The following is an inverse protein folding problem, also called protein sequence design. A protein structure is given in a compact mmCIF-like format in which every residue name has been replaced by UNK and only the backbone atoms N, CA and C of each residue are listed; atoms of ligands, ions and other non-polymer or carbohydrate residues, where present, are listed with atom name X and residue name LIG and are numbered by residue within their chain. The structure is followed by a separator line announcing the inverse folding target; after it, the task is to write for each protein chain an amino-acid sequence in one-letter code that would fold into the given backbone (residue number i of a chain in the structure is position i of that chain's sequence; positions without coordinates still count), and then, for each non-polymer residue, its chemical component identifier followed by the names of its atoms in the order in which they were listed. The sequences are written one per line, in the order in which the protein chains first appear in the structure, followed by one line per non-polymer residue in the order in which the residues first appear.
data_IF_384948593525
#
_entry.id   IF_384948593525
#
_cell.length_a   1.000
_cell.length_b   1.000
_cell.length_c   1.000
_cell.angle_alpha   90.00
_cell.angle_beta   90.00
_cell.angle_gamma   90.00
#
_symmetry.space_group_name_H-M   'P 1'
#
loop_
_entity.id
_entity.type
_entity.pdbx_description
1 polymer ?
#
# COMPACT_ATOMS: atom_id res chain seq x y z
N UNK A 1 18.42 7.43 -2.24
CA UNK A 1 17.71 8.46 -2.04
C UNK A 1 16.28 8.44 -3.79
N UNK A 2 14.82 7.88 -3.48
CA UNK A 2 13.96 7.85 -4.66
C UNK A 2 13.66 9.51 -5.25
N UNK A 3 13.38 10.27 -4.59
CA UNK A 3 13.59 11.58 -5.45
C UNK A 3 11.85 11.59 -5.29
N UNK A 4 11.44 10.95 -4.52
CA UNK A 4 9.56 10.60 -4.19
C UNK A 4 9.57 11.55 -2.90
N UNK A 5 7.95 12.02 -3.49
CA UNK A 5 7.43 12.71 -2.10
C UNK A 5 6.99 11.97 -1.47
N UNK A 6 7.31 11.60 -0.24
CA UNK A 6 6.61 10.26 0.42
C UNK A 6 6.12 10.86 2.14
N UNK A 7 4.63 10.82 2.21
CA UNK A 7 4.52 11.17 3.30
C UNK A 7 4.17 9.98 4.14
N UNK A 8 4.28 10.07 5.62
CA UNK A 8 4.37 8.96 6.12
C UNK A 8 2.91 9.17 7.28
N UNK A 9 1.61 8.19 7.68
CA UNK A 9 0.52 8.43 8.58
C UNK A 9 0.71 7.23 9.71
N UNK A 10 0.81 7.56 10.55
CA UNK A 10 1.27 6.74 11.97
C UNK A 10 0.01 6.24 12.76
N UNK A 11 -0.34 5.54 13.73
CA UNK A 11 -1.32 5.36 14.62
C UNK A 11 -0.88 5.83 15.85
N UNK A 12 0.18 6.69 15.94
CA UNK A 12 0.72 7.91 17.50
C UNK A 12 0.27 9.25 16.91
N UNK A 13 0.10 9.76 16.04
CA UNK A 13 -0.25 10.83 15.48
C UNK A 13 -1.41 11.07 16.01
N UNK A 14 -1.51 12.35 16.81
CA UNK A 14 -2.55 13.15 16.77
C UNK A 14 -3.73 13.72 16.29
N UNK A 15 -4.80 13.30 15.99
CA UNK A 15 -6.13 13.55 14.56
C UNK A 15 -5.51 15.03 14.06
N UNK A 16 -5.14 15.96 14.70
CA UNK A 16 -5.06 16.55 13.90
C UNK A 16 -3.87 17.03 12.58
N UNK A 17 -3.10 16.63 13.34
CA UNK A 17 -2.04 15.88 12.56
C UNK A 17 -1.61 15.10 11.28
N UNK A 18 -2.73 14.10 11.76
CA UNK A 18 -3.22 13.18 10.60
C UNK A 18 -3.92 14.22 9.52
N UNK A 19 -4.86 14.92 9.56
CA UNK A 19 -6.09 15.88 8.74
C UNK A 19 -4.67 16.88 8.14
N UNK A 20 -3.41 17.47 8.50
CA UNK A 20 -2.79 18.02 7.89
C UNK A 20 -2.12 17.43 7.09
N UNK A 21 -1.55 16.48 7.07
CA UNK A 21 -0.86 15.66 6.68
C UNK A 21 -1.74 15.03 5.26
N UNK A 22 -2.92 14.68 5.43
CA UNK A 22 -3.89 14.27 5.04
C UNK A 22 -4.39 15.43 3.43
N UNK A 23 -4.09 17.12 3.89
CA UNK A 23 -4.65 18.00 3.11
C UNK A 23 -3.21 18.01 1.82
N UNK A 24 -1.75 17.81 2.98
CA UNK A 24 -0.76 17.66 2.24
C UNK A 24 -1.07 17.10 0.87
N UNK A 25 -0.99 15.91 1.21
CA UNK A 25 -0.81 14.76 -0.11
C UNK A 25 -2.42 15.05 -0.81
N UNK A 26 -3.14 15.29 -0.64
CA UNK A 26 -4.23 15.57 -1.37
C UNK A 26 -4.53 17.28 -2.42
N UNK A 27 -3.46 17.56 -2.11
CA UNK A 27 -2.93 19.27 -3.16
C UNK A 27 -1.26 18.39 -3.78
N UNK A 28 -0.66 17.62 -3.52
CA UNK A 28 0.65 17.21 -4.44
C UNK A 28 0.55 15.89 -4.89
N UNK A 29 1.46 15.79 -5.58
CA UNK A 29 2.13 14.34 -6.25
C UNK A 29 2.68 13.61 -5.57
N UNK A 30 2.24 13.00 -4.20
CA UNK A 30 3.23 12.23 -3.30
C UNK A 30 2.52 10.87 -2.98
N UNK A 31 3.20 10.52 -2.49
CA UNK A 31 3.05 9.10 -2.19
C UNK A 31 2.31 9.05 -0.51
N UNK A 32 1.74 8.26 -0.13
CA UNK A 32 1.02 8.32 1.21
C UNK A 32 1.05 6.95 1.71
N UNK A 33 2.35 6.54 2.73
CA UNK A 33 2.46 5.43 3.31
C UNK A 33 1.75 5.49 4.94
N UNK A 34 0.37 4.37 4.95
CA UNK A 34 -0.03 4.51 5.65
C UNK A 34 -0.55 2.88 6.34
N UNK A 35 -1.02 2.28 7.55
CA UNK A 35 -1.40 1.25 8.39
C UNK A 35 -3.05 1.78 8.44
N UNK A 36 -3.70 0.36 8.40
CA UNK A 36 -5.14 0.39 8.38
C UNK A 36 -5.43 1.08 9.56
N UNK A 37 -4.93 1.00 11.15
CA UNK A 37 -5.20 1.65 12.01
C UNK A 37 -4.74 2.76 11.98
N UNK A 38 -4.02 3.36 10.94
CA UNK A 38 -3.66 5.05 10.81
C UNK A 38 -4.55 5.53 9.66
N UNK A 39 -5.04 5.03 9.24
CA UNK A 39 -5.91 5.40 8.45
C UNK A 39 -7.64 5.22 8.77
N UNK A 40 -7.89 4.57 10.21
CA UNK A 40 -9.11 4.73 10.17
C UNK A 40 -9.78 6.60 10.63
N UNK A 41 -10.74 6.63 10.33
CA UNK A 41 -11.17 8.22 10.14
C UNK A 41 -10.76 8.81 9.40
N UNK A 42 -9.75 8.77 8.64
CA UNK A 42 -9.70 8.95 7.55
C UNK A 42 -10.10 9.13 6.17
N UNK A 43 -11.34 10.09 5.75
CA UNK A 43 -11.67 9.65 4.03
C UNK A 43 -10.92 10.28 3.53
N UNK A 44 -9.92 9.21 2.41
CA UNK A 44 -8.72 9.64 0.98
C UNK A 44 -9.69 9.28 -0.11
N UNK A 45 -10.77 10.07 -0.41
CA UNK A 45 -11.24 10.18 -1.65
C UNK A 45 -9.91 10.38 -3.05
N UNK A 46 -10.48 9.74 -4.28
CA UNK A 46 -9.19 10.46 -5.17
C UNK A 46 -8.13 9.68 -5.43
N UNK A 47 -7.68 8.90 -4.95
CA UNK A 47 -6.21 8.21 -4.99
C UNK A 47 -6.29 7.12 -6.59
N UNK A 48 -5.28 7.78 -7.24
CA UNK A 48 -5.53 7.49 -8.58
C UNK A 48 -4.82 6.07 -8.78
N UNK A 49 -3.75 5.62 -7.41
CA UNK A 49 -3.84 4.21 -7.42
C UNK A 49 -3.07 3.86 -6.15
N UNK A 50 -3.87 2.65 -5.43
CA UNK A 50 -3.60 2.13 -4.22
C UNK A 50 -2.94 0.93 -4.04
N UNK A 51 -2.01 0.66 -3.78
CA UNK A 51 -0.46 -0.32 -3.76
C UNK A 51 -0.59 -1.08 -2.03
N UNK A 52 -0.74 -2.40 -2.04
CA UNK A 52 -0.60 -3.35 -1.19
C UNK A 52 0.84 -3.75 -1.07
N UNK A 53 1.14 -3.46 -0.12
CA UNK A 53 2.67 -4.08 0.43
C UNK A 53 2.35 -5.39 0.75
N UNK A 54 1.19 -5.76 0.95
CA UNK A 54 1.01 -6.99 2.18
C UNK A 54 -0.26 -7.19 2.00
N UNK A 55 -0.43 -8.71 1.82
CA UNK A 55 -1.85 -9.26 1.64
C UNK A 55 -3.07 -9.12 2.51
N UNK A 56 -3.84 -7.96 2.44
CA UNK A 56 -5.02 -8.02 3.24
C UNK A 56 -5.22 -9.02 4.33
N UNK A 57 -5.22 -9.33 5.31
CA UNK A 57 -6.09 -10.15 6.48
C UNK A 57 -7.13 -10.67 6.19
N UNK A 58 -8.49 -9.97 5.27
CA UNK A 58 -9.19 -10.26 5.42
C UNK A 58 -9.45 -9.44 3.92
N UNK A 59 -11.37 -10.14 3.24
CA UNK A 59 -11.53 -9.39 2.21
C UNK A 59 -12.17 -8.16 2.51
N UNK A 60 -12.77 -7.96 3.61
CA UNK A 60 -13.60 -6.42 3.78
C UNK A 60 -12.21 -5.58 3.95
N UNK A 61 -11.00 -5.49 4.52
CA UNK A 61 -9.82 -4.76 4.54
C UNK A 61 -9.32 -4.40 2.94
N UNK A 62 -9.66 -5.39 2.29
CA UNK A 62 -9.31 -4.93 0.87
C UNK A 62 -9.71 -4.45 0.09
N UNK A 63 -11.42 -4.20 0.23
CA UNK A 63 -12.23 -3.56 -0.08
C UNK A 63 -11.99 -2.32 0.48
N UNK A 64 -11.92 -1.97 1.74
CA UNK A 64 -11.52 -0.59 1.99
C UNK A 64 -10.23 0.43 1.98
N UNK A 65 -9.61 -0.58 1.56
CA UNK A 65 -8.41 -0.21 0.89
C UNK A 65 -8.18 0.24 -0.53
N UNK A 66 -9.10 -0.19 -1.29
CA UNK A 66 -9.01 -0.78 -2.56
C UNK A 66 -10.00 0.95 -2.93
N UNK A 67 -11.08 0.57 -2.29
CA UNK A 67 -12.14 1.48 -2.30
C UNK A 67 -11.86 3.22 -2.35
N UNK A 68 -10.84 3.48 -2.09
CA UNK A 68 -10.21 4.47 -2.08
C UNK A 68 -9.71 5.10 -3.79
N UNK A 69 -9.49 4.52 -4.49
CA UNK A 69 -8.95 4.70 -5.74
C UNK A 69 -10.81 4.40 -6.81
N UNK A 70 -10.87 4.46 -8.27
CA UNK A 70 -11.67 4.13 -9.27
C UNK A 70 -12.96 5.24 -8.12
N UNK A 71 -13.37 5.94 -7.85
CA UNK A 71 -14.63 6.63 -7.37
C UNK A 71 -14.64 7.65 -8.07
N UNK A 72 -16.29 8.18 -8.22
CA UNK A 72 -17.09 8.53 -9.12
C UNK A 72 -16.47 8.69 -10.65
N UNK A 73 -16.73 7.45 -11.28
CA UNK A 73 -16.44 7.21 -12.45
C UNK A 73 -15.20 7.77 -12.90
N UNK A 74 -14.00 7.63 -12.39
CA UNK A 74 -12.75 8.47 -12.57
C UNK A 74 -11.79 6.72 -12.81
N UNK A 75 -10.60 6.91 -13.60
CA UNK A 75 -10.13 5.41 -13.80
C UNK A 75 -9.16 5.51 -12.47
N UNK A 76 -8.86 3.70 -12.06
CA UNK A 76 -8.33 4.04 -10.96
C UNK A 76 -7.61 2.45 -10.85
N UNK A 77 -6.68 1.65 -10.14
CA UNK A 77 -5.83 1.11 -9.80
C UNK A 77 -5.62 0.30 -8.74
N UNK A 78 -5.74 -0.69 -8.43
CA UNK A 78 -5.51 -1.54 -6.94
C UNK A 78 -4.55 -2.67 -7.17
N UNK A 79 -2.85 -2.69 -7.05
CA UNK A 79 -2.00 -3.10 -7.47
C UNK A 79 -1.61 -3.79 -5.92
N UNK A 80 -1.53 -5.19 -5.62
CA UNK A 80 -0.91 -5.59 -4.61
C UNK A 80 0.51 -7.01 -5.03
N UNK A 81 1.38 -6.52 -3.88
CA UNK A 81 2.35 -7.45 -4.14
C UNK A 81 2.18 -8.72 -3.14
N UNK A 82 2.04 -9.68 -3.77
CA UNK A 82 1.74 -11.41 -2.96
C UNK A 82 3.07 -12.20 -3.20
N UNK A 83 3.58 -12.36 -2.17
CA UNK A 83 4.94 -13.30 -2.07
C UNK A 83 4.59 -14.71 -1.89
N UNK A 84 4.73 -16.25 -2.13
CA UNK A 84 4.54 -16.95 -2.21
C UNK A 84 3.91 -17.97 -0.74
N UNK A 85 4.43 -17.48 0.24
CA UNK A 85 3.84 -17.79 2.06
C UNK A 85 2.17 -17.01 2.05
N UNK A 86 2.03 -16.37 1.18
CA UNK A 86 0.57 -15.44 1.81
C UNK A 86 -0.27 -16.04 0.07
N UNK A 87 0.07 -16.44 -0.91
CA UNK A 87 -0.99 -16.93 -2.03
C UNK A 87 -1.83 -17.60 -1.95
N UNK A 88 -2.18 -18.34 -0.57
CA UNK A 88 -3.66 -18.75 0.11
C UNK A 88 -4.66 -17.91 0.07
N UNK A 89 -3.90 -16.75 1.42
CA UNK A 89 -4.80 -15.68 1.37
C UNK A 89 -5.09 -14.98 0.49
N UNK A 90 -4.21 -14.92 -0.29
CA UNK A 90 -4.91 -14.27 -1.82
C UNK A 90 -5.63 -14.92 -2.55
N UNK A 91 -5.82 -15.93 -2.71
CA UNK A 91 -6.56 -16.88 -3.34
C UNK A 91 -8.06 -16.91 -2.54
N UNK A 92 -7.61 -16.79 -1.03
CA UNK A 92 -8.87 -16.89 -0.60
C UNK A 92 -10.03 -15.06 -0.82
N UNK A 93 -8.84 -14.18 -0.62
CA UNK A 93 -9.43 -13.13 -0.84
C UNK A 93 -10.23 -12.77 -2.52
N UNK A 94 -9.59 -13.55 -3.34
CA UNK A 94 -10.55 -13.26 -4.76
C UNK A 94 -11.49 -14.39 -5.01
N UNK A 95 -11.63 -15.42 -4.01
CA UNK A 95 -12.69 -16.51 -4.10
C UNK A 95 -13.76 -15.84 -3.67
N UNK A 96 -13.81 -15.21 -2.38
CA UNK A 96 -14.53 -14.74 -1.09
C UNK A 96 -15.46 -13.12 -2.48
N UNK A 97 -14.43 -12.61 -3.04
CA UNK A 97 -14.73 -11.12 -4.46
C UNK A 97 -15.46 -11.77 -5.24
N UNK A 98 -15.60 -12.94 -5.50
CA UNK A 98 -15.98 -13.18 -7.05
C UNK A 98 -14.70 -12.99 -8.20
N UNK A 99 -13.54 -13.02 -8.45
CA UNK A 99 -12.35 -12.63 -9.14
C UNK A 99 -11.45 -13.39 -9.63
N UNK A 100 -12.09 -14.43 -9.85
CA UNK A 100 -11.55 -15.56 -9.87
C UNK A 100 -10.56 -16.02 -10.88
N UNK A 101 -10.39 -15.11 -12.36
CA UNK A 101 -9.38 -15.56 -13.07
C UNK A 101 -9.00 -13.95 -13.81
N UNK A 102 -9.51 -13.46 -13.60
CA UNK A 102 -8.72 -11.43 -14.10
C UNK A 102 -8.17 -10.63 -13.71
N UNK A 103 -6.83 -11.20 -13.00
CA UNK A 103 -5.85 -10.39 -12.67
C UNK A 103 -4.56 -10.50 -13.44
N UNK A 104 -4.18 -9.79 -14.42
CA UNK A 104 -2.86 -9.65 -14.90
C UNK A 104 -2.20 -9.25 -13.50
N UNK A 105 -1.12 -10.31 -13.75
CA UNK A 105 -0.18 -10.68 -13.42
C UNK A 105 1.10 -9.37 -13.92
N UNK A 106 1.70 -8.32 -13.09
CA UNK A 106 2.92 -7.99 -13.48
C UNK A 106 3.99 -7.98 -13.53
N UNK A 107 4.50 -8.78 -14.81
CA UNK A 107 6.25 -9.13 -14.56
C UNK A 107 7.19 -8.43 -14.07
N UNK A 108 7.86 -7.90 -13.01
CA UNK A 108 8.97 -7.10 -12.61
C UNK A 108 10.13 -7.48 -13.13
N UNK A 109 10.36 -7.32 -14.25
CA UNK A 109 11.69 -7.33 -14.96
C UNK A 109 13.34 -7.39 -14.01
N UNK A 110 14.01 -8.83 -14.03
CA UNK A 110 14.67 -9.07 -13.05
C UNK A 110 15.98 -7.60 -13.03
N UNK A 111 16.33 -7.08 -14.04
CA UNK A 111 17.55 -6.29 -13.70
C UNK A 111 16.68 -4.96 -13.34
N UNK A 112 15.61 -4.81 -13.29
CA UNK A 112 14.77 -3.55 -12.67
C UNK A 112 15.44 -4.16 -10.39
N UNK A 113 15.15 -5.02 -10.48
CA UNK A 113 15.51 -5.64 -9.40
C UNK A 113 16.62 -5.93 -8.66
N UNK A 114 17.66 -5.73 -9.91
CA UNK A 114 19.00 -5.92 -9.61
C UNK A 114 19.60 -4.38 -9.41
N UNK A 115 19.38 -3.53 -10.09
CA UNK A 115 19.32 -2.24 -9.78
C UNK A 115 18.72 -1.51 -8.43
N UNK A 116 18.04 -2.11 -8.13
CA UNK A 116 17.51 -1.41 -6.91
C UNK A 116 18.12 -2.61 -5.65
N UNK A 117 18.62 -3.64 -6.20
CA UNK A 117 19.35 -4.75 -4.73
C UNK A 117 19.44 -4.22 -3.83
N UNK A 118 20.31 -3.29 -3.97
CA UNK A 118 21.55 -2.66 -2.99
C UNK A 118 20.84 -1.94 -1.79
N UNK A 119 19.60 -1.35 -2.12
CA UNK A 119 18.50 -0.68 -1.66
C UNK A 119 17.34 -0.75 -0.81
N UNK A 120 17.30 -2.42 -1.25
CA UNK A 120 16.40 -3.18 -1.01
C UNK A 120 17.34 -4.23 0.51
N UNK A 121 18.40 -4.28 0.20
CA UNK A 121 19.05 -5.24 1.11
C UNK A 121 19.35 -4.04 2.55
N UNK A 122 19.60 -2.76 2.08
CA UNK A 122 19.66 -2.25 3.15
C UNK A 122 18.19 -1.92 3.84
N UNK A 123 17.22 -1.60 3.23
CA UNK A 123 16.06 -1.75 3.69
C UNK A 123 15.70 -3.11 4.90
N UNK A 124 16.02 -3.98 4.61
CA UNK A 124 16.36 -5.10 5.32
C UNK A 124 16.63 -5.25 6.71
N UNK A 125 17.82 -4.58 6.74
CA UNK A 125 19.14 -4.40 7.72
C UNK A 125 18.72 -3.68 8.50
N UNK A 126 17.84 -2.05 8.07
CA UNK A 126 17.35 -0.81 8.85
C UNK A 126 15.90 -1.90 9.95
N UNK A 127 15.13 -2.64 9.11
CA UNK A 127 14.16 -3.18 9.55
C UNK A 127 13.82 -4.31 10.50
N UNK A 128 15.30 -4.96 10.72
CA UNK A 128 15.43 -5.76 11.88
C UNK A 128 16.56 -4.88 12.75
N UNK A 129 17.63 -3.67 12.09
CA UNK A 129 17.59 -3.05 13.41
C UNK A 129 16.35 -2.03 14.39
N UNK A 130 15.38 -1.72 13.47
CA UNK A 130 14.43 -1.42 14.20
C UNK A 130 13.25 -2.35 14.77
N UNK A 131 13.65 -3.58 14.69
CA UNK A 131 12.99 -4.78 15.58
C UNK A 131 13.40 -4.91 16.51
N UNK A 132 14.96 -4.96 16.97
CA UNK A 132 15.38 -4.92 17.97
C UNK A 132 15.69 -3.91 19.20
N UNK A 133 15.28 -2.58 18.55
CA UNK A 133 15.17 -1.35 19.44
C UNK A 133 13.30 -1.25 19.76
N UNK A 134 13.02 -2.12 19.78
CA UNK A 134 11.49 -2.62 20.46
C UNK A 134 11.29 -3.83 21.39
#
# INVERSE_FOLDING_TARGET
NLNINSLRLNSKMEQKCRLKLYDRFSQSNSILIATDVAARGLDVPNVQTVIHLSVPANPDLYVHRSGRTARQFRPGQSIMFVIPEHYSQYQQILKTLKRSTDLSEYYVDPEIMRKYKNVVDWSIIIADESSKLK
#
